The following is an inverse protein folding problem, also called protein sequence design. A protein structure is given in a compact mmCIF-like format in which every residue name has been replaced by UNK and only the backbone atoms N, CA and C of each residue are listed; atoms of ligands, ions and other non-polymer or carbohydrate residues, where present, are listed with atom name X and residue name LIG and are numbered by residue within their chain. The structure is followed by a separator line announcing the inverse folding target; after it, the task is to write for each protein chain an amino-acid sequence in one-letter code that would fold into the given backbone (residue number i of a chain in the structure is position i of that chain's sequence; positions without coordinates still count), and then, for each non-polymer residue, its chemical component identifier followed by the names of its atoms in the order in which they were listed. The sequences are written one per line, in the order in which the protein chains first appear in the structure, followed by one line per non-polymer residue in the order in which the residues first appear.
data_IF_815260011549
#
_entry.id   IF_815260011549
#
_cell.length_a   1.000
_cell.length_b   1.000
_cell.length_c   1.000
_cell.angle_alpha   90.00
_cell.angle_beta   90.00
_cell.angle_gamma   90.00
#
_symmetry.space_group_name_H-M   'P 1'
#
loop_
_entity.id
_entity.type
_entity.pdbx_description
1 polymer ?
#
# COMPACT_ATOMS: atom_id res chain seq x y z
N UNK A 1 -7.42 18.18 20.93
CA UNK A 1 -6.50 19.33 20.25
C UNK A 1 -6.41 18.63 18.53
N UNK A 2 -7.16 19.46 18.21
CA UNK A 2 -7.24 18.99 16.55
C UNK A 2 -5.92 18.81 15.62
N UNK A 3 -6.05 18.13 15.16
CA UNK A 3 -4.19 17.81 13.62
C UNK A 3 -4.19 19.43 13.49
N UNK A 4 -5.17 20.10 13.13
CA UNK A 4 -5.22 21.10 12.85
C UNK A 4 -4.24 22.32 13.71
N UNK A 5 -4.49 22.07 14.77
CA UNK A 5 -4.42 22.75 16.13
C UNK A 5 -2.72 22.48 16.28
N UNK A 6 -2.54 21.02 16.32
CA UNK A 6 -1.47 20.35 16.67
C UNK A 6 -0.47 21.31 15.36
N UNK A 7 -0.46 21.64 14.04
CA UNK A 7 0.22 21.60 12.96
C UNK A 7 0.38 23.26 12.90
N UNK A 8 -0.28 23.70 13.52
CA UNK A 8 -0.64 25.52 13.80
C UNK A 8 0.76 25.26 15.24
N UNK A 9 0.81 24.68 16.12
CA UNK A 9 1.47 24.72 16.85
C UNK A 9 2.97 24.45 16.62
N UNK A 10 3.67 23.68 15.65
CA UNK A 10 4.71 23.44 14.86
C UNK A 10 4.82 24.47 14.65
N UNK A 11 4.54 24.74 13.26
CA UNK A 11 4.44 25.94 12.52
C UNK A 11 5.12 27.62 13.46
N UNK A 12 4.40 27.48 14.25
CA UNK A 12 4.33 28.60 15.12
C UNK A 12 5.64 28.87 15.82
N UNK A 13 5.85 27.72 16.52
CA UNK A 13 6.96 27.15 17.11
C UNK A 13 8.74 27.27 16.55
N UNK A 14 8.34 26.87 14.60
CA UNK A 14 9.44 27.09 13.87
C UNK A 14 9.69 28.78 13.14
N UNK A 15 8.73 29.13 13.06
CA UNK A 15 8.73 30.32 12.69
C UNK A 15 9.48 30.94 14.09
N UNK A 16 9.02 31.12 15.36
CA UNK A 16 9.21 31.85 16.16
C UNK A 16 11.06 31.59 16.24
N UNK A 17 11.11 30.15 16.44
CA UNK A 17 12.49 30.11 16.62
C UNK A 17 13.38 30.73 15.34
N UNK A 18 13.11 30.42 14.06
CA UNK A 18 13.88 31.25 13.11
C UNK A 18 13.76 32.64 12.99
N UNK A 19 12.73 32.94 13.30
CA UNK A 19 12.87 34.68 13.72
C UNK A 19 13.86 34.89 14.84
N UNK A 20 14.24 34.26 15.40
CA UNK A 20 14.46 34.73 16.98
C UNK A 20 16.06 34.48 16.24
N UNK A 21 16.86 33.49 15.69
CA UNK A 21 18.10 33.24 15.05
C UNK A 21 18.46 34.61 13.99
N UNK A 22 17.13 34.48 13.58
CA UNK A 22 17.26 36.02 12.35
C UNK A 22 17.34 36.88 13.13
N UNK A 23 16.63 37.50 13.90
CA UNK A 23 16.71 38.93 14.80
C UNK A 23 18.62 38.88 15.41
N UNK A 24 18.83 37.97 15.57
CA UNK A 24 19.99 37.57 16.37
C UNK A 24 21.35 38.06 16.23
N UNK A 25 20.98 37.72 14.46
CA UNK A 25 21.96 37.93 13.85
C UNK A 25 21.73 38.91 12.71
N UNK A 26 20.85 39.58 12.89
CA UNK A 26 20.81 40.46 11.99
C UNK A 26 20.79 39.82 10.10
N UNK A 27 20.57 38.95 9.92
CA UNK A 27 20.28 38.36 8.81
C UNK A 27 19.16 38.90 8.00
N UNK A 28 18.86 38.52 6.87
CA UNK A 28 18.13 38.59 5.69
C UNK A 28 17.16 37.84 5.68
N UNK A 29 17.76 36.01 6.00
CA UNK A 29 17.24 35.12 5.91
C UNK A 29 17.82 34.36 6.93
N UNK A 30 16.42 33.43 7.77
CA UNK A 30 17.09 32.09 8.43
C UNK A 30 16.44 30.65 7.72
N UNK A 31 17.19 29.78 7.83
CA UNK A 31 16.44 28.24 7.33
C UNK A 31 16.44 27.08 8.44
N UNK A 32 15.89 26.36 8.55
CA UNK A 32 15.67 24.95 9.16
C UNK A 32 15.28 24.56 7.51
N UNK A 33 16.43 23.52 7.54
CA UNK A 33 16.31 22.32 6.22
C UNK A 33 16.65 21.10 6.67
N UNK A 34 15.71 20.58 6.11
CA UNK A 34 16.45 18.84 6.03
C UNK A 34 16.55 18.36 4.37
N UNK A 35 17.54 17.42 4.73
CA UNK A 35 18.24 17.02 3.18
C UNK A 35 18.76 15.89 3.64
N UNK A 36 18.49 14.98 2.46
CA UNK A 36 19.73 13.83 2.15
C UNK A 36 21.27 14.26 1.25
N UNK A 37 21.55 13.31 0.33
CA UNK A 37 23.14 13.46 0.06
C UNK A 37 22.17 13.96 -1.58
N UNK A 38 20.47 13.52 -1.91
CA UNK A 38 20.39 13.77 -3.30
C UNK A 38 19.44 14.97 -3.07
N UNK A 39 18.36 14.97 -2.10
CA UNK A 39 17.13 15.81 -2.43
C UNK A 39 17.46 17.03 -0.73
N UNK A 40 16.38 17.87 -1.51
CA UNK A 40 15.87 18.25 0.09
C UNK A 40 14.56 18.28 0.52
N UNK A 41 14.71 17.50 1.51
CA UNK A 41 12.82 17.16 1.86
C UNK A 41 11.77 17.92 2.62
N UNK A 42 12.58 18.81 3.70
CA UNK A 42 12.18 20.02 4.53
C UNK A 42 12.81 21.51 4.26
N UNK A 43 11.88 22.42 4.26
CA UNK A 43 12.34 23.69 4.24
C UNK A 43 11.52 24.60 5.09
N UNK A 44 11.89 25.24 6.44
CA UNK A 44 11.26 26.12 6.89
C UNK A 44 12.46 27.29 6.67
N UNK A 45 11.97 28.81 6.42
CA UNK A 45 12.34 29.93 6.37
C UNK A 45 11.34 30.83 7.16
N UNK A 46 12.15 31.93 7.70
CA UNK A 46 12.07 33.13 7.80
C UNK A 46 12.42 34.49 7.22
N UNK A 47 12.48 35.47 6.65
CA UNK A 47 12.91 36.32 6.38
C UNK A 47 12.44 37.92 6.58
N UNK A 48 13.52 38.82 6.92
CA UNK A 48 13.03 40.25 7.09
C UNK A 48 11.73 41.05 6.39
N UNK A 49 11.45 41.90 6.66
CA UNK A 49 10.68 42.60 5.83
C UNK A 49 11.04 43.39 4.69
N UNK A 50 9.71 42.96 3.72
CA UNK A 50 9.80 43.64 2.00
C UNK A 50 11.43 42.20 1.59
N UNK A 51 11.82 41.40 2.00
CA UNK A 51 12.47 40.63 1.15
C UNK A 51 11.42 39.49 0.57
N UNK A 52 11.55 38.79 -0.57
CA UNK A 52 10.92 37.75 -1.07
C UNK A 52 11.33 36.27 -0.16
N UNK A 53 10.38 35.33 -0.31
CA UNK A 53 10.75 33.86 0.10
C UNK A 53 11.38 33.19 -1.33
N UNK A 54 11.94 32.44 -0.55
CA UNK A 54 13.00 31.94 -1.40
C UNK A 54 12.52 30.34 -1.09
N UNK A 55 11.92 29.69 -0.05
CA UNK A 55 11.89 28.53 0.32
C UNK A 55 10.86 27.56 -0.75
N UNK A 56 10.63 28.18 -2.09
CA UNK A 56 9.96 27.07 -2.90
C UNK A 56 11.20 26.67 -4.00
N UNK A 57 12.23 28.49 -4.28
CA UNK A 57 13.31 27.71 -5.12
C UNK A 57 14.29 26.54 -4.31
N UNK A 58 14.60 27.24 -2.96
CA UNK A 58 16.02 26.39 -2.17
C UNK A 58 14.96 24.95 -2.42
N UNK A 59 13.92 24.09 -2.16
CA UNK A 59 13.77 23.08 -2.75
C UNK A 59 13.41 22.65 -3.36
N UNK A 60 13.79 22.91 -4.58
CA UNK A 60 13.58 22.35 -6.14
C UNK A 60 15.40 22.42 -6.28
N UNK A 61 16.21 22.93 -5.52
CA UNK A 61 17.89 22.75 -6.09
C UNK A 61 18.45 21.60 -6.04
N UNK A 62 18.94 21.06 -6.69
CA UNK A 62 19.83 19.92 -7.39
C UNK A 62 21.31 20.10 -6.61
N UNK A 63 21.37 19.13 -6.26
CA UNK A 63 22.92 18.99 -5.41
C UNK A 63 24.21 19.60 -6.12
N UNK A 64 24.18 19.74 -7.19
CA UNK A 64 25.34 20.49 -7.62
C UNK A 64 24.97 22.35 -7.62
N UNK A 65 23.66 22.86 -7.21
CA UNK A 65 23.24 23.70 -7.50
C UNK A 65 23.35 24.52 -5.35
N UNK A 66 23.63 23.51 -4.75
CA UNK A 66 23.57 24.05 -3.36
C UNK A 66 24.28 25.10 -3.56
N UNK A 67 24.33 25.89 -2.39
CA UNK A 67 25.10 27.16 -2.37
C UNK A 67 25.95 26.52 -1.37
N UNK A 68 27.40 26.80 -0.88
CA UNK A 68 28.24 26.91 0.10
C UNK A 68 27.52 26.31 1.59
N UNK A 69 26.94 27.28 1.58
CA UNK A 69 26.35 27.11 3.26
C UNK A 69 25.32 25.69 3.59
N UNK A 70 24.37 24.93 2.08
CA UNK A 70 23.73 24.44 2.30
C UNK A 70 24.96 22.95 1.46
N UNK A 71 25.90 22.94 1.58
CA UNK A 71 26.99 21.95 0.82
C UNK A 71 27.61 21.70 2.12
N UNK A 72 28.02 22.46 3.03
CA UNK A 72 29.15 22.34 3.86
C UNK A 72 28.55 23.42 5.18
N UNK A 73 29.07 23.16 6.58
CA UNK A 73 28.97 24.27 7.53
C UNK A 73 30.10 25.49 6.91
N UNK A 74 29.27 25.89 7.49
CA UNK A 74 29.98 28.00 7.27
C UNK A 74 30.18 28.26 8.64
N UNK A 75 31.57 28.28 9.12
CA UNK A 75 31.55 28.72 10.96
C UNK A 75 32.19 30.16 10.76
N UNK A 76 32.78 30.19 9.41
CA UNK A 76 34.01 31.38 9.29
C UNK A 76 33.09 33.07 9.58
N UNK A 77 33.09 33.69 10.80
CA UNK A 77 32.40 34.55 10.99
C UNK A 77 32.32 35.94 10.34
N UNK A 78 33.73 35.69 9.29
CA UNK A 78 33.72 36.61 7.78
C UNK A 78 32.89 36.95 6.80
N UNK A 79 32.53 35.54 6.67
CA UNK A 79 31.79 35.36 5.69
C UNK A 79 30.08 36.03 5.89
N UNK A 80 29.37 35.97 5.21
CA UNK A 80 28.19 36.84 5.04
C UNK A 80 26.60 35.85 5.42
N UNK A 81 27.22 34.46 5.44
CA UNK A 81 26.11 33.18 5.77
C UNK A 81 26.91 32.30 6.68
N UNK A 82 26.25 31.80 7.88
CA UNK A 82 26.46 30.87 8.46
C UNK A 82 25.77 29.67 8.65
N UNK A 83 26.43 28.62 8.62
CA UNK A 83 24.88 27.52 8.71
C UNK A 83 25.82 26.58 9.52
N UNK A 84 25.49 25.34 10.47
CA UNK A 84 25.65 24.17 11.45
C UNK A 84 24.74 23.20 10.82
N UNK A 85 25.25 21.98 10.75
CA UNK A 85 24.59 21.01 10.31
C UNK A 85 24.47 19.45 11.56
N UNK A 86 23.42 19.23 11.77
CA UNK A 86 22.93 18.15 12.61
C UNK A 86 22.99 16.71 12.23
N UNK A 87 23.09 15.87 12.42
CA UNK A 87 22.92 14.28 11.30
C UNK A 87 21.69 13.67 12.31
N UNK A 88 21.10 13.23 11.23
CA UNK A 88 19.87 12.72 11.69
C UNK A 88 19.58 11.40 10.99
N UNK A 89 20.39 10.99 10.34
CA UNK A 89 20.56 9.39 9.89
C UNK A 89 22.23 8.92 9.60
N UNK A 90 22.04 7.89 8.61
CA UNK A 90 23.07 7.70 7.73
C UNK A 90 23.27 9.02 6.68
N UNK A 91 22.29 9.06 5.90
CA UNK A 91 22.45 10.15 5.02
C UNK A 91 21.32 11.26 5.14
N UNK A 92 20.68 11.50 6.38
CA UNK A 92 20.01 12.59 6.25
C UNK A 92 20.75 13.32 7.41
N UNK A 93 20.48 14.77 6.92
CA UNK A 93 21.01 16.10 7.79
C UNK A 93 20.21 16.64 8.21
N UNK A 94 19.63 17.55 9.07
CA UNK A 94 19.23 19.06 9.40
C UNK A 94 20.39 20.13 9.55
N UNK A 95 20.14 21.09 8.97
CA UNK A 95 20.96 22.27 8.64
C UNK A 95 19.80 23.47 9.45
N UNK A 96 20.45 24.55 10.22
CA UNK A 96 19.92 25.40 10.92
C UNK A 96 20.99 26.93 10.05
N UNK A 97 20.62 27.78 9.27
CA UNK A 97 21.22 28.63 8.63
C UNK A 97 20.97 30.13 9.09
N UNK A 98 21.70 30.74 8.82
CA UNK A 98 21.17 32.21 8.60
C UNK A 98 22.03 32.81 7.02
N UNK A 99 21.46 33.88 6.34
CA UNK A 99 22.01 34.12 5.14
C UNK A 99 21.85 35.64 4.87
N UNK A 100 23.23 36.58 3.80
CA UNK A 100 22.94 37.52 4.05
C UNK A 100 23.24 38.73 5.48
N UNK A 101 24.00 38.17 6.72
CA UNK A 101 24.46 38.51 7.90
C UNK A 101 24.89 39.71 7.46
N UNK A 102 24.26 40.75 8.46
CA UNK A 102 24.90 42.10 8.34
C UNK A 102 25.64 42.70 9.48
N UNK A 103 25.56 41.99 10.36
CA UNK A 103 26.43 41.62 11.97
C UNK A 103 27.43 41.13 11.50
N UNK A 104 28.68 41.16 11.37
CA UNK A 104 29.65 39.94 11.23
C UNK A 104 30.28 39.88 12.63
N UNK A 105 31.37 38.83 13.00
CA UNK A 105 31.66 38.67 13.77
C UNK A 105 30.84 37.78 15.32
N UNK A 106 29.83 37.13 15.11
CA UNK A 106 28.52 36.97 15.86
C UNK A 106 29.01 35.27 16.29
N UNK A 107 28.76 35.18 17.36
CA UNK A 107 28.96 33.73 17.93
C UNK A 107 27.99 32.73 17.41
N UNK A 108 28.77 31.60 17.06
CA UNK A 108 27.75 30.24 16.84
C UNK A 108 26.82 29.53 17.55
N UNK A 109 27.15 29.67 18.85
CA UNK A 109 26.31 29.12 20.19
C UNK A 109 24.86 28.84 20.17
N UNK A 110 24.50 30.13 19.50
CA UNK A 110 22.82 30.08 19.31
C UNK A 110 22.32 28.91 18.25
N UNK A 111 23.11 28.41 17.33
CA UNK A 111 22.22 27.94 16.02
C UNK A 111 23.29 26.21 16.19
N UNK A 112 24.48 26.17 17.24
CA UNK A 112 24.93 25.16 17.54
C UNK A 112 23.59 24.29 18.86
N UNK A 113 23.19 25.45 19.71
CA UNK A 113 22.39 25.11 20.69
C UNK A 113 20.91 24.86 20.31
N UNK A 114 20.63 25.22 19.37
CA UNK A 114 18.91 25.56 18.68
C UNK A 114 18.89 24.05 18.18
N UNK A 115 20.00 23.75 16.74
CA UNK A 115 19.39 23.02 15.75
C UNK A 115 19.12 21.82 16.07
N UNK A 116 20.08 21.12 17.36
CA UNK A 116 19.71 19.44 17.91
C UNK A 116 18.56 19.66 18.43
N UNK A 117 17.78 20.71 19.47
CA UNK A 117 16.58 20.98 19.95
C UNK A 117 15.47 21.01 19.08
N UNK A 118 15.62 21.92 17.71
CA UNK A 118 14.72 21.89 16.80
C UNK A 118 14.44 20.20 15.90
N UNK A 119 15.83 20.18 15.43
CA UNK A 119 15.91 18.45 15.24
C UNK A 119 15.04 17.34 15.77
N UNK A 120 15.64 17.53 16.55
CA UNK A 120 14.85 16.44 17.96
C UNK A 120 13.02 16.53 17.82
N UNK A 121 12.53 18.23 18.17
CA UNK A 121 11.82 17.95 17.97
C UNK A 121 11.04 17.93 16.77
N UNK A 122 11.25 18.06 15.98
CA UNK A 122 10.61 17.52 14.44
C UNK A 122 10.77 16.23 14.15
N UNK A 123 11.35 15.06 15.00
CA UNK A 123 11.55 13.73 14.65
C UNK A 123 10.75 13.03 15.39
N UNK A 124 10.60 13.68 16.74
CA UNK A 124 9.17 13.47 17.96
C UNK A 124 8.11 13.66 16.87
N UNK A 125 7.69 14.71 16.78
CA UNK A 125 6.62 14.98 16.28
C UNK A 125 6.30 14.30 14.99
N UNK A 126 6.85 14.01 13.85
CA UNK A 126 6.92 12.78 12.39
C UNK A 126 6.33 11.58 13.34
N UNK A 127 7.32 11.20 14.64
CA UNK A 127 7.21 9.73 15.21
C UNK A 127 5.79 9.89 15.39
N UNK A 128 5.13 10.78 16.37
CA UNK A 128 4.23 11.12 16.86
C UNK A 128 2.95 11.15 15.76
N UNK A 129 2.99 12.11 14.72
CA UNK A 129 2.15 11.69 14.00
C UNK A 129 1.57 10.46 13.01
N UNK A 130 2.92 10.05 12.43
CA UNK A 130 3.29 8.64 12.42
C UNK A 130 2.40 7.21 13.50
N UNK A 131 2.14 7.80 14.70
CA UNK A 131 1.71 6.86 15.71
C UNK A 131 0.63 7.31 15.82
N UNK A 132 -0.27 8.60 15.87
CA UNK A 132 -1.59 8.62 15.71
C UNK A 132 -2.52 8.40 14.38
N UNK A 133 -1.60 8.61 13.36
CA UNK A 133 -1.75 7.75 11.66
C UNK A 133 -2.14 6.60 11.95
N UNK A 134 -1.15 5.96 12.06
CA UNK A 134 -1.24 4.27 12.23
C UNK A 134 -2.29 3.50 13.42
N UNK A 135 -2.20 4.88 14.58
CA UNK A 135 -3.56 4.09 15.00
C UNK A 135 -5.24 4.14 14.75
N UNK A 136 -5.39 5.10 13.52
CA UNK A 136 -6.34 5.03 12.68
C UNK A 136 -6.61 4.04 11.42
N UNK A 137 -5.56 3.99 11.16
CA UNK A 137 -5.27 3.75 9.78
C UNK A 137 -4.58 2.09 9.63
N UNK A 138 -4.94 1.28 8.56
CA UNK A 138 -4.23 -0.28 8.31
C UNK A 138 -2.76 0.11 7.70
N UNK A 139 -1.99 -0.66 8.45
CA UNK A 139 -0.35 0.08 7.53
C UNK A 139 -0.18 -0.58 6.35
N UNK A 140 -0.84 -1.60 6.14
CA UNK A 140 -1.03 -2.12 4.25
C UNK A 140 -1.78 -1.63 3.46
N UNK A 141 -2.97 -1.20 3.90
CA UNK A 141 -4.35 -0.23 2.72
C UNK A 141 -4.08 0.88 2.89
N UNK A 142 -3.94 1.28 4.22
CA UNK A 142 -4.20 3.20 4.19
C UNK A 142 -5.60 3.28 4.46
N UNK A 143 -6.35 2.17 4.34
CA UNK A 143 -8.04 2.68 5.24
C UNK A 143 -7.93 2.84 6.27
N UNK A 144 -9.56 3.16 6.95
CA UNK A 144 -9.73 3.19 8.31
C UNK A 144 -9.10 1.59 8.97
N UNK A 145 -8.76 1.76 10.42
CA UNK A 145 -8.76 0.12 10.81
C UNK A 145 -10.12 0.03 11.40
N UNK A 146 -10.06 -0.95 12.47
CA UNK A 146 -10.96 -1.28 13.26
C UNK A 146 -10.96 -0.35 14.19
N UNK A 147 -9.82 0.35 15.21
CA UNK A 147 -10.39 1.17 16.24
C UNK A 147 -10.89 2.46 15.52
N UNK A 148 -10.80 2.74 14.11
CA UNK A 148 -11.27 4.37 13.97
C UNK A 148 -13.26 3.64 13.70
N UNK A 149 -13.32 2.23 13.41
CA UNK A 149 -14.60 1.96 13.65
C UNK A 149 -15.34 2.24 14.89
N UNK A 150 -14.34 1.22 15.79
CA UNK A 150 -15.19 1.65 17.49
C UNK A 150 -14.89 2.83 17.83
N UNK A 151 -13.58 3.76 17.53
CA UNK A 151 -13.96 5.50 17.45
C UNK A 151 -15.43 6.29 16.65
N UNK A 152 -15.47 5.80 16.13
CA UNK A 152 -16.78 6.32 15.02
C UNK A 152 -18.08 5.84 16.33
N UNK A 153 -18.11 4.86 16.22
CA UNK A 153 -19.76 4.08 17.39
C UNK A 153 -19.72 5.05 18.61
N UNK A 154 -18.37 5.64 19.29
CA UNK A 154 -18.84 6.12 20.18
C UNK A 154 -18.84 7.47 20.18
N UNK A 155 -18.43 8.34 18.85
CA UNK A 155 -19.08 9.95 18.46
C UNK A 155 -20.09 10.09 17.44
N UNK A 156 -20.74 9.02 16.98
CA UNK A 156 -21.83 8.94 15.80
C UNK A 156 -23.09 9.54 16.75
N UNK A 157 -23.49 10.44 16.49
CA UNK A 157 -25.11 10.87 16.77
C UNK A 157 -26.07 9.95 16.24
N UNK A 158 -26.30 9.06 16.26
CA UNK A 158 -26.97 8.01 15.53
C UNK A 158 -28.73 8.58 15.24
N UNK A 159 -29.33 9.21 16.31
CA UNK A 159 -30.48 10.22 16.20
C UNK A 159 -30.29 11.08 14.70
N UNK A 160 -29.30 11.22 14.30
CA UNK A 160 -28.99 12.80 13.44
C UNK A 160 -29.06 11.69 11.56
N UNK A 161 -28.75 10.70 11.74
CA UNK A 161 -28.54 9.83 10.50
C UNK A 161 -30.05 9.35 10.14
N UNK A 162 -30.03 10.13 8.22
CA UNK A 162 -31.48 10.40 7.76
C UNK A 162 -31.63 8.77 6.84
N UNK A 163 -30.17 8.13 6.74
CA UNK A 163 -30.35 6.48 6.41
C UNK A 163 -28.84 6.21 6.88
N UNK A 164 -28.58 4.70 6.74
CA UNK A 164 -27.04 3.90 6.88
C UNK A 164 -27.24 2.89 6.29
N UNK A 165 -26.37 2.91 5.10
CA UNK A 165 -25.80 1.75 4.63
C UNK A 165 -24.60 1.12 5.33
N UNK A 166 -24.78 -0.66 5.33
CA UNK A 166 -23.60 -1.34 5.97
C UNK A 166 -23.47 -2.15 5.17
N UNK A 167 -21.72 -2.29 4.12
CA UNK A 167 -21.51 -3.19 3.83
C UNK A 167 -20.33 -4.14 4.45
N UNK A 168 -20.24 -5.82 4.73
CA UNK A 168 -19.15 -6.05 5.05
C UNK A 168 -18.56 -7.44 3.59
N UNK A 169 -17.54 -7.16 3.24
CA UNK A 169 -16.84 -7.46 2.76
C UNK A 169 -15.69 -9.01 3.03
N UNK A 170 -15.62 -9.75 2.33
CA UNK A 170 -14.36 -10.71 2.76
C UNK A 170 -13.78 -11.62 1.34
N UNK A 171 -12.30 -11.45 1.60
CA UNK A 171 -11.89 -11.94 0.76
C UNK A 171 -11.26 -13.29 0.64
N UNK A 172 -11.94 -14.11 -0.51
CA UNK A 172 -12.22 -15.35 -0.33
C UNK A 172 -10.91 -16.24 -0.90
N UNK A 173 -10.28 -16.80 0.29
CA UNK A 173 -9.56 -18.04 -0.66
C UNK A 173 -8.05 -16.79 0.20
N UNK A 174 -7.79 -16.08 0.73
CA UNK A 174 -7.23 -15.24 1.32
C UNK A 174 -5.45 -16.13 1.71
N UNK A 175 -6.08 -17.36 2.45
CA UNK A 175 -4.72 -18.62 2.92
C UNK A 175 -4.09 -19.36 2.06
N UNK A 176 -5.19 -19.42 0.97
CA UNK A 176 -4.56 -19.69 -0.60
C UNK A 176 -3.60 -19.16 -1.40
N UNK A 177 -3.94 -18.11 -1.62
CA UNK A 177 -3.06 -16.92 -2.05
C UNK A 177 -1.77 -16.64 -1.46
N UNK A 178 -1.60 -17.00 -0.28
CA UNK A 178 -0.66 -16.64 0.84
C UNK A 178 0.30 -18.17 0.74
N UNK A 179 -0.54 -18.92 0.66
CA UNK A 179 0.40 -20.56 1.25
C UNK A 179 1.04 -20.70 -0.73
N UNK A 180 0.02 -20.35 -1.93
CA UNK A 180 0.45 -20.58 -3.15
C UNK A 180 1.40 -19.63 -3.67
N UNK A 181 1.16 -18.05 -3.47
CA UNK A 181 1.86 -17.39 -3.91
C UNK A 181 2.85 -16.32 -3.22
N UNK A 182 3.04 -16.69 -1.92
CA UNK A 182 3.83 -15.94 -1.00
C UNK A 182 2.72 -15.20 -0.56
N UNK A 183 3.03 -14.20 0.54
CA UNK A 183 2.51 -13.51 1.21
C UNK A 183 2.46 -11.91 0.69
N UNK A 184 3.24 -11.79 0.48
CA UNK A 184 3.74 -10.41 -0.83
C UNK A 184 2.14 -10.40 -1.94
N UNK A 185 2.24 -11.22 -2.61
CA UNK A 185 0.75 -11.87 -3.03
C UNK A 185 -0.64 -11.53 -2.63
N UNK A 186 -0.73 -11.84 -1.48
CA UNK A 186 -1.43 -11.74 -0.73
C UNK A 186 -1.98 -10.33 -0.31
N UNK A 187 -0.83 -9.63 -0.12
CA UNK A 187 -0.63 -8.17 0.77
C UNK A 187 -1.24 -7.78 -0.96
N UNK A 188 -0.71 -7.88 -2.33
CA UNK A 188 -1.28 -7.23 -3.07
C UNK A 188 -2.78 -7.20 -3.59
N UNK A 189 -3.05 -8.39 -3.24
CA UNK A 189 -4.32 -8.90 -3.21
C UNK A 189 -5.04 -8.03 -2.65
N UNK A 190 -5.28 -8.11 -1.07
CA UNK A 190 -5.43 -7.47 -0.67
C UNK A 190 -5.58 -5.67 -0.57
N UNK A 191 -4.49 -5.00 -0.61
CA UNK A 191 -4.40 -3.77 -1.35
C UNK A 191 -5.21 -3.45 -2.60
N UNK A 192 -4.92 -4.13 -3.52
CA UNK A 192 -6.16 -3.67 -4.87
C UNK A 192 -7.73 -4.04 -4.16
N UNK A 193 -8.28 -4.77 -3.46
CA UNK A 193 -9.43 -4.97 -2.85
C UNK A 193 -10.00 -3.52 -2.06
N UNK A 194 -9.40 -3.21 -1.37
CA UNK A 194 -9.14 -2.00 -0.43
C UNK A 194 -9.17 -0.85 -1.40
N UNK A 195 -8.45 -0.36 -2.34
CA UNK A 195 -8.19 0.94 -3.13
C UNK A 195 -9.81 0.19 -4.39
N UNK A 196 -10.25 -0.69 -4.80
CA UNK A 196 -11.56 -0.42 -5.50
C UNK A 196 -12.51 -0.14 -4.28
N UNK A 197 -12.58 -0.48 -3.34
CA UNK A 197 -13.69 -0.33 -2.24
C UNK A 197 -13.70 1.02 -1.99
N UNK A 198 -12.40 1.97 -1.81
CA UNK A 198 -12.21 3.09 -1.32
C UNK A 198 -12.96 3.86 -2.94
N UNK A 199 -12.20 3.38 -4.08
CA UNK A 199 -12.92 4.12 -5.06
C UNK A 199 -14.24 4.24 -5.22
N UNK A 200 -15.22 2.95 -5.31
CA UNK A 200 -16.37 2.91 -5.60
C UNK A 200 -17.68 4.07 -4.03
N UNK A 201 -16.60 3.59 -2.88
CA UNK A 201 -17.23 4.32 -1.66
C UNK A 201 -16.36 5.62 -1.54
N UNK A 202 -16.06 6.36 -2.30
CA UNK A 202 -15.75 7.36 -1.96
C UNK A 202 -16.40 8.39 -0.93
N UNK A 203 -15.98 8.89 -0.72
CA UNK A 203 -16.59 9.92 0.69
C UNK A 203 -17.64 9.40 1.63
N UNK A 204 -17.45 7.97 2.00
CA UNK A 204 -17.84 7.28 3.02
C UNK A 204 -16.59 6.83 3.34
N UNK A 205 -16.95 5.82 4.38
CA UNK A 205 -15.89 5.09 5.42
C UNK A 205 -15.79 3.50 5.50
N UNK A 206 -14.97 3.55 4.74
CA UNK A 206 -14.12 2.04 4.32
C UNK A 206 -13.12 1.64 5.32
N UNK A 207 -13.55 0.77 6.31
CA UNK A 207 -12.51 0.21 7.50
C UNK A 207 -12.23 -1.22 6.77
N UNK A 208 -10.73 -1.24 6.83
CA UNK A 208 -10.38 -3.06 7.18
C UNK A 208 -10.52 -3.33 8.49
N UNK A 209 -11.25 -4.23 9.16
CA UNK A 209 -11.25 -5.09 10.32
C UNK A 209 -10.63 -5.67 10.39
N UNK A 210 -10.03 -7.03 9.74
CA UNK A 210 -8.95 -8.20 9.99
C UNK A 210 -8.12 -8.29 8.54
N UNK A 211 -7.19 -9.16 8.67
CA UNK A 211 -6.88 -9.36 7.32
C UNK A 211 -7.21 -9.65 6.08
N UNK A 212 -8.63 -9.99 6.24
CA UNK A 212 -9.47 -10.36 4.74
C UNK A 212 -10.59 -10.14 4.80
N UNK A 213 -10.99 -8.93 6.08
CA UNK A 213 -12.56 -8.65 6.16
C UNK A 213 -12.50 -6.99 6.09
N UNK A 214 -13.33 -6.51 5.09
CA UNK A 214 -13.43 -4.97 5.37
C UNK A 214 -15.10 -4.61 5.42
N UNK A 215 -15.65 -3.70 6.02
CA UNK A 215 -16.18 -2.91 6.61
C UNK A 215 -16.61 -1.49 6.20
N UNK A 216 -18.18 -1.13 5.50
CA UNK A 216 -18.34 0.26 4.84
C UNK A 216 -19.72 0.74 5.36
N UNK A 217 -19.38 1.80 5.87
CA UNK A 217 -20.66 2.53 6.13
C UNK A 217 -20.98 3.89 5.47
N UNK A 218 -21.64 4.03 4.78
CA UNK A 218 -21.97 5.09 3.91
C UNK A 218 -23.68 5.64 4.61
N UNK A 219 -23.39 6.72 5.44
CA UNK A 219 -24.49 7.77 5.85
C UNK A 219 -24.87 8.30 4.88
N UNK A 220 -26.41 8.48 5.45
CA UNK A 220 -27.39 9.73 4.59
C UNK A 220 -27.23 9.09 3.08
N UNK A 221 -26.98 8.32 2.23
CA UNK A 221 -27.30 7.19 0.93
C UNK A 221 -29.15 7.20 0.84
N UNK A 222 -28.97 7.24 -0.75
CA UNK A 222 -29.88 6.36 -0.59
C UNK A 222 -29.77 4.62 -0.99
N UNK A 223 -30.72 4.26 -0.79
CA UNK A 223 -30.88 3.13 -1.07
C UNK A 223 -30.25 2.69 -2.70
N UNK A 224 -31.19 2.99 -3.53
CA UNK A 224 -31.08 3.17 -4.90
C UNK A 224 -29.28 3.52 -5.54
N UNK A 225 -28.71 4.46 -4.98
CA UNK A 225 -26.77 4.90 -5.14
C UNK A 225 -26.55 3.84 -4.01
N UNK A 226 -26.94 3.33 -3.06
CA UNK A 226 -26.18 2.31 -2.34
C UNK A 226 -26.27 0.83 -2.88
N UNK A 227 -27.11 0.44 -3.43
CA UNK A 227 -27.08 -0.57 -4.45
C UNK A 227 -26.53 -0.80 -5.53
N UNK A 228 -26.42 0.90 -6.09
CA UNK A 228 -25.33 1.05 -7.38
C UNK A 228 -24.08 0.75 -7.60
N UNK A 229 -23.43 1.61 -6.07
CA UNK A 229 -22.35 1.41 -5.68
C UNK A 229 -21.47 -0.29 -5.55
N UNK A 230 -22.75 -0.64 -4.61
CA UNK A 230 -22.24 -2.20 -4.23
C UNK A 230 -22.35 -3.29 -5.21
N UNK A 231 -23.21 -3.09 -6.82
CA UNK A 231 -23.15 -4.06 -7.80
C UNK A 231 -21.60 -3.63 -8.71
N UNK A 232 -21.64 -2.29 -9.00
CA UNK A 232 -20.11 -1.56 -9.73
C UNK A 232 -19.06 -1.91 -9.11
N UNK A 233 -18.79 -1.87 -7.82
CA UNK A 233 -17.65 -2.50 -6.63
C UNK A 233 -17.69 -3.92 -6.82
N UNK A 234 -18.49 -4.79 -6.77
CA UNK A 234 -18.75 -6.47 -6.68
C UNK A 234 -18.16 -6.64 -8.04
N UNK A 235 -18.99 -5.82 -9.77
CA UNK A 235 -18.75 -6.08 -10.87
C UNK A 235 -16.96 -6.23 -10.89
N UNK A 236 -16.60 -5.03 -10.62
CA UNK A 236 -15.05 -4.44 -10.86
C UNK A 236 -14.14 -5.83 -10.01
N UNK A 237 -14.37 -6.14 -9.06
CA UNK A 237 -13.76 -7.24 -8.33
C UNK A 237 -13.63 -8.35 -9.07
N UNK A 238 -15.04 -8.68 -9.92
CA UNK A 238 -15.12 -10.23 -10.62
C UNK A 238 -14.53 -10.06 -11.56
N UNK A 239 -14.05 -8.77 -12.04
CA UNK A 239 -13.27 -8.54 -13.46
C UNK A 239 -12.01 -8.91 -13.18
N UNK A 240 -11.65 -8.56 -11.78
CA UNK A 240 -10.17 -8.74 -11.06
C UNK A 240 -9.97 -10.24 -11.17
N UNK A 241 -10.87 -10.78 -10.65
CA UNK A 241 -10.65 -12.69 -10.33
C UNK A 241 -12.22 -12.52 -10.12
N UNK A 242 -13.12 -13.90 -10.54
CA UNK A 242 -14.64 -14.06 -10.09
C UNK A 242 -14.31 -14.81 -8.72
N UNK A 243 -15.41 -14.17 -8.12
CA UNK A 243 -15.64 -14.62 -6.58
C UNK A 243 -14.56 -14.39 -5.72
N UNK A 244 -13.43 -13.55 -6.24
CA UNK A 244 -12.83 -12.87 -5.42
C UNK A 244 -12.52 -12.34 -4.39
N UNK A 245 -14.07 -11.74 -3.74
CA UNK A 245 -15.12 -11.20 -2.57
C UNK A 245 -16.40 -11.89 -2.60
N UNK A 246 -16.60 -11.86 -1.22
CA UNK A 246 -17.88 -12.06 -0.64
C UNK A 246 -18.46 -10.78 -0.18
N UNK A 247 -19.46 -10.23 -0.26
CA UNK A 247 -20.37 -9.11 -0.09
C UNK A 247 -21.42 -9.49 0.59
N UNK A 248 -21.74 -8.64 1.84
CA UNK A 248 -23.47 -8.81 2.42
C UNK A 248 -23.51 -7.45 2.65
N UNK A 249 -25.07 -7.02 2.59
CA UNK A 249 -25.01 -5.73 2.89
C UNK A 249 -26.04 -5.53 3.56
N UNK A 250 -26.48 -4.43 4.33
CA UNK A 250 -28.25 -3.98 4.62
C UNK A 250 -28.25 -2.67 5.08
N UNK A 251 -29.18 -1.98 4.66
CA UNK A 251 -29.66 -0.52 4.78
C UNK A 251 -30.61 -0.40 5.25
N UNK A 252 -30.79 0.84 6.13
CA UNK A 252 -31.96 1.38 6.70
C UNK A 252 -31.89 2.64 7.02
N UNK A 253 -33.28 3.00 6.97
CA UNK A 253 -33.95 4.59 6.92
C UNK A 253 -34.54 4.44 8.45
N UNK A 254 -34.58 5.51 9.24
CA UNK A 254 -35.24 6.14 10.70
C UNK A 254 -34.92 4.80 10.97
N UNK A 255 -35.13 5.17 12.58
CA UNK A 255 -34.68 4.41 13.70
C UNK A 255 -33.62 3.46 13.71
N UNK A 256 -32.32 3.81 13.68
CA UNK A 256 -31.06 3.65 12.67
C UNK A 256 -30.38 2.89 14.08
N UNK A 257 -29.85 1.20 14.29
CA UNK A 257 -28.94 0.92 14.99
C UNK A 257 -27.70 0.07 14.36
N UNK A 258 -26.88 0.54 14.64
CA UNK A 258 -25.36 0.72 13.41
C UNK A 258 -25.13 -0.72 14.05
N UNK A 259 -24.78 -1.15 15.37
CA UNK A 259 -24.70 -2.51 15.30
C UNK A 259 -25.38 -3.59 14.85
N UNK A 260 -26.88 -3.43 15.06
CA UNK A 260 -27.48 -4.49 14.56
C UNK A 260 -27.63 -4.43 12.83
N UNK A 261 -27.20 -3.01 12.11
CA UNK A 261 -27.03 -2.89 10.94
C UNK A 261 -25.87 -3.42 10.52
N UNK A 262 -24.59 -3.57 11.35
CA UNK A 262 -23.71 -4.48 10.88
C UNK A 262 -23.65 -5.40 11.15
N UNK A 263 -23.62 -6.10 12.04
CA UNK A 263 -24.80 -7.73 12.12
C UNK A 263 -25.15 -8.21 11.05
N UNK A 264 -26.54 -7.60 10.81
CA UNK A 264 -27.19 -7.57 9.90
C UNK A 264 -26.42 -7.99 8.45
N UNK A 265 -25.16 -7.15 7.82
CA UNK A 265 -24.80 -7.15 6.86
C UNK A 265 -23.79 -8.10 6.87
N UNK A 266 -22.95 -8.57 8.09
CA UNK A 266 -21.88 -9.87 8.32
C UNK A 266 -22.74 -11.34 8.16
N UNK A 267 -23.87 -10.99 8.56
CA UNK A 267 -24.63 -12.38 8.64
C UNK A 267 -25.30 -12.62 7.38
N UNK A 268 -25.34 -11.63 6.29
CA UNK A 268 -25.61 -12.09 4.87
C UNK A 268 -24.18 -12.06 4.06
N UNK A 269 -23.01 -11.56 4.47
CA UNK A 269 -21.91 -11.66 4.05
C UNK A 269 -21.64 -13.39 4.45
N UNK A 270 -21.24 -13.82 5.56
CA UNK A 270 -21.27 -15.37 6.00
C UNK A 270 -22.07 -16.43 5.37
N UNK A 271 -23.53 -16.46 5.40
CA UNK A 271 -24.53 -17.06 4.35
C UNK A 271 -23.83 -16.91 2.98
N UNK A 272 -24.09 -15.78 2.47
CA UNK A 272 -22.87 -15.71 0.93
C UNK A 272 -21.50 -16.62 0.90
N UNK A 273 -20.69 -16.70 1.67
CA UNK A 273 -19.67 -17.11 2.07
C UNK A 273 -19.81 -18.85 1.93
N UNK A 274 -20.77 -19.32 2.94
CA UNK A 274 -21.02 -20.75 2.95
C UNK A 274 -21.70 -20.76 1.50
N UNK A 275 -22.53 -20.01 1.10
CA UNK A 275 -22.59 -20.82 -0.22
C UNK A 275 -21.66 -20.46 -1.63
N UNK A 276 -20.73 -20.13 -1.47
CA UNK A 276 -19.47 -19.73 -2.36
C UNK A 276 -18.60 -21.35 -2.10
N UNK A 277 -18.22 -21.50 -1.03
CA UNK A 277 -17.74 -22.64 -0.53
C UNK A 277 -18.70 -24.11 -0.62
N UNK A 278 -19.77 -23.93 -0.06
CA UNK A 278 -20.58 -25.30 -0.74
C UNK A 278 -20.86 -25.47 -2.21
N UNK A 279 -20.71 -24.44 -3.56
CA UNK A 279 -21.16 -24.45 -4.46
C UNK A 279 -19.26 -25.04 -5.02
N UNK A 280 -18.22 -24.21 -4.85
CA UNK A 280 -17.09 -24.69 -5.04
C UNK A 280 -17.08 -26.54 -4.46
N UNK A 281 -17.42 -26.49 -3.62
CA UNK A 281 -17.46 -27.96 -3.26
C UNK A 281 -18.12 -29.13 -4.23
N UNK A 282 -19.31 -28.73 -5.04
CA UNK A 282 -20.39 -28.84 -5.67
C UNK A 282 -20.13 -28.81 -6.83
N UNK A 283 -19.01 -28.76 -7.65
CA UNK A 283 -18.63 -28.19 -8.55
C UNK A 283 -20.01 -27.65 -10.03
N UNK A 284 -20.67 -27.00 -9.24
CA UNK A 284 -21.62 -25.92 -9.75
C UNK A 284 -20.69 -24.59 -9.84
N UNK A 285 -19.60 -24.43 -10.88
CA UNK A 285 -19.48 -22.97 -11.56
C UNK A 285 -20.26 -22.81 -13.09
N UNK A 286 -20.51 -22.11 -13.40
CA UNK A 286 -21.24 -21.43 -14.93
C UNK A 286 -19.65 -22.30 -15.38
N UNK A 287 -20.21 -22.81 -16.31
CA UNK A 287 -18.88 -23.73 -17.34
C UNK A 287 -17.97 -23.04 -17.90
N UNK A 288 -16.91 -22.98 -17.36
CA UNK A 288 -15.44 -22.98 -18.35
C UNK A 288 -15.48 -24.51 -18.56
N UNK A 289 -16.32 -23.87 -20.01
CA UNK A 289 -16.26 -25.47 -20.55
C UNK A 289 -14.76 -26.04 -21.13
N UNK A 290 -14.91 -27.61 -21.10
CA UNK A 290 -13.62 -27.79 -21.67
C UNK A 290 -13.52 -27.35 -22.67
N UNK A 291 -13.53 -27.05 -23.67
CA UNK A 291 -13.21 -26.84 -24.74
C UNK A 291 -12.44 -25.24 -24.28
N UNK A 292 -12.94 -24.19 -23.85
CA UNK A 292 -11.99 -22.82 -23.62
C UNK A 292 -10.17 -23.30 -22.78
N UNK A 293 -11.08 -24.45 -21.62
CA UNK A 293 -9.42 -24.75 -21.24
C UNK A 293 -8.37 -25.19 -22.34
N UNK A 294 -8.65 -25.76 -22.84
CA UNK A 294 -7.73 -26.50 -23.93
C UNK A 294 -7.48 -25.27 -24.95
N UNK A 295 -8.61 -24.41 -25.45
CA UNK A 295 -8.17 -23.27 -26.13
C UNK A 295 -7.19 -22.66 -25.44
N UNK A 296 -7.49 -22.40 -23.92
CA UNK A 296 -6.44 -21.39 -23.37
C UNK A 296 -5.27 -21.86 -22.90
N UNK A 297 -5.11 -23.09 -22.67
CA UNK A 297 -4.02 -23.72 -22.91
C UNK A 297 -2.84 -23.36 -24.00
N UNK A 298 -3.92 -23.80 -25.07
CA UNK A 298 -2.89 -23.65 -26.49
C UNK A 298 -2.77 -21.95 -26.65
N UNK A 299 -3.83 -21.25 -26.13
CA UNK A 299 -3.28 -19.61 -26.45
C UNK A 299 -2.24 -19.40 -25.33
N UNK A 300 -1.96 -19.98 -24.22
CA UNK A 300 -1.09 -19.31 -23.58
C UNK A 300 -0.98 -18.08 -22.30
N UNK A 301 -3.08 -18.67 -21.91
CA UNK A 301 -3.26 -18.23 -21.15
C UNK A 301 -3.13 -18.48 -19.99
N UNK A 302 -2.31 -19.59 -19.77
CA UNK A 302 -1.67 -20.60 -18.47
C UNK A 302 -0.60 -20.00 -18.40
N UNK A 303 0.07 -18.70 -17.67
CA UNK A 303 1.36 -18.43 -17.16
C UNK A 303 2.25 -19.08 -16.56
N UNK A 304 3.36 -19.59 -16.88
CA UNK A 304 4.24 -20.49 -16.00
C UNK A 304 5.23 -19.18 -15.25
N UNK A 305 5.34 -19.45 -14.15
CA UNK A 305 5.81 -18.41 -13.78
C UNK A 305 7.23 -19.16 -12.30
N UNK A 306 8.58 -18.59 -12.07
CA UNK A 306 9.33 -19.59 -11.52
C UNK A 306 9.31 -19.00 -9.93
N UNK A 307 9.51 -19.57 -9.12
CA UNK A 307 9.25 -19.29 -7.89
C UNK A 307 10.57 -19.63 -6.99
N UNK A 308 11.91 -19.00 -6.60
CA UNK A 308 12.88 -19.48 -6.38
C UNK A 308 12.99 -20.16 -5.42
N UNK A 309 13.95 -21.01 -5.22
CA UNK A 309 13.95 -21.83 -4.19
C UNK A 309 15.43 -21.54 -4.14
N UNK A 310 15.48 -21.27 -2.22
CA UNK A 310 17.09 -20.26 -1.74
C UNK A 310 17.67 -21.96 -0.45
N UNK A 311 18.81 -21.79 -0.95
CA UNK A 311 20.10 -22.49 0.04
C UNK A 311 19.60 -21.34 1.67
N UNK A 312 19.33 -22.60 2.74
CA UNK A 312 18.82 -22.01 4.02
C UNK A 312 19.72 -21.20 4.67
N UNK A 313 21.45 -21.59 4.30
CA UNK A 313 22.26 -21.01 4.99
C UNK A 313 23.09 -20.03 4.44
N UNK A 314 22.75 -19.81 3.05
CA UNK A 314 23.77 -18.20 2.16
C UNK A 314 22.39 -17.37 1.70
N UNK A 315 21.18 -17.86 1.74
CA UNK A 315 20.53 -17.35 1.01
C UNK A 315 20.25 -17.03 -0.49
N UNK A 316 21.27 -17.92 -1.31
CA UNK A 316 21.30 -18.02 -2.27
C UNK A 316 20.44 -18.65 -3.37
N UNK A 317 19.84 -18.44 -4.40
CA UNK A 317 18.82 -19.05 -5.17
C UNK A 317 19.67 -20.43 -6.01
N UNK A 318 19.22 -21.21 -5.50
CA UNK A 318 19.53 -22.63 -5.46
C UNK A 318 18.88 -23.38 -7.02
N UNK A 319 17.82 -23.03 -7.18
CA UNK A 319 16.82 -23.89 -8.14
C UNK A 319 15.32 -22.67 -8.27
N UNK A 320 14.80 -23.21 -9.14
CA UNK A 320 13.13 -22.64 -8.64
C UNK A 320 11.75 -23.88 -8.75
N UNK A 321 10.62 -23.30 -8.68
CA UNK A 321 9.67 -24.31 -9.00
C UNK A 321 8.90 -23.46 -9.96
N UNK A 322 8.51 -24.41 -11.03
CA UNK A 322 7.43 -23.95 -11.64
C UNK A 322 5.78 -24.12 -11.20
N UNK A 323 5.15 -22.45 -11.09
CA UNK A 323 3.72 -22.77 -10.58
C UNK A 323 3.22 -21.99 -12.16
N UNK A 324 1.95 -22.31 -11.87
CA UNK A 324 0.67 -21.97 -13.29
C UNK A 324 0.11 -20.60 -12.37
N UNK A 325 -0.42 -19.61 -13.53
CA UNK A 325 -1.15 -18.57 -13.47
C UNK A 325 -2.00 -18.75 -14.65
N UNK A 326 -3.77 -19.46 -14.51
CA UNK A 326 -4.78 -18.77 -15.19
C UNK A 326 -5.19 -17.47 -15.59
N UNK A 327 -4.78 -16.91 -16.57
CA UNK A 327 -5.51 -15.94 -16.88
C UNK A 327 -6.62 -15.95 -17.91
N UNK A 328 -7.46 -16.08 -17.59
CA UNK A 328 -8.80 -16.39 -18.48
C UNK A 328 -9.21 -14.32 -18.99
N UNK A 329 -9.81 -14.96 -20.19
CA UNK A 329 -10.11 -13.80 -20.71
C UNK A 329 -11.53 -12.53 -20.18
N UNK A 330 -12.43 -13.16 -19.57
CA UNK A 330 -13.53 -13.23 -18.94
C UNK A 330 -13.48 -12.67 -17.87
N UNK A 331 -12.36 -13.70 -16.89
CA UNK A 331 -12.38 -13.73 -15.77
C UNK A 331 -11.42 -13.21 -14.65
N UNK A 332 -9.92 -12.52 -15.55
CA UNK A 332 -8.96 -12.31 -15.22
C UNK A 332 -8.14 -13.43 -14.49
N UNK A 333 -7.16 -13.76 -13.41
CA UNK A 333 -6.66 -14.14 -12.59
C UNK A 333 -7.53 -15.29 -12.17
N UNK A 334 -7.54 -16.58 -12.50
CA UNK A 334 -8.74 -17.65 -11.87
C UNK A 334 -7.33 -18.46 -10.69
N UNK A 335 -8.23 -18.57 -9.89
CA UNK A 335 -7.50 -19.18 -8.48
C UNK A 335 -7.19 -20.86 -9.05
N UNK A 336 -6.39 -21.13 -8.72
CA UNK A 336 -5.63 -22.37 -8.74
C UNK A 336 -6.60 -23.65 -8.81
N UNK A 337 -7.34 -23.73 -7.23
CA UNK A 337 -8.24 -24.73 -6.80
C UNK A 337 -8.94 -24.74 -7.46
N UNK A 338 -9.66 -23.62 -8.56
CA UNK A 338 -10.85 -23.64 -8.80
C UNK A 338 -10.30 -24.49 -10.42
N UNK A 339 -9.39 -23.81 -11.21
CA UNK A 339 -8.75 -24.28 -12.45
C UNK A 339 -8.20 -25.84 -12.57
N UNK A 340 -7.72 -26.29 -11.12
CA UNK A 340 -6.87 -27.70 -11.09
C UNK A 340 -8.47 -28.74 -11.02
N UNK A 341 -9.29 -28.38 -9.89
CA UNK A 341 -10.00 -29.44 -9.78
C UNK A 341 -11.03 -29.16 -10.77
N UNK A 342 -11.45 -28.92 -11.53
CA UNK A 342 -12.30 -28.43 -13.36
C UNK A 342 -11.15 -29.37 -14.22
N UNK A 343 -10.05 -29.25 -14.33
CA UNK A 343 -9.04 -29.94 -15.08
C UNK A 343 -8.85 -31.55 -14.67
N UNK A 344 -8.94 -31.56 -13.34
CA UNK A 344 -9.05 -33.23 -12.63
C UNK A 344 -10.12 -33.91 -13.27
N UNK A 345 -11.34 -32.96 -13.46
CA UNK A 345 -12.85 -33.44 -13.08
C UNK A 345 -12.89 -33.61 -14.84
N UNK A 346 -12.38 -32.99 -15.18
CA UNK A 346 -12.45 -32.83 -17.26
C UNK A 346 -11.32 -33.80 -17.93
N UNK A 347 -10.29 -34.69 -16.43
CA UNK A 347 -9.14 -35.57 -17.43
C UNK A 347 -8.21 -34.29 -18.25
N UNK A 348 -7.88 -33.47 -17.84
CA UNK A 348 -7.35 -32.44 -19.13
C UNK A 348 -6.03 -31.71 -17.90
N UNK A 349 -5.33 -32.34 -16.58
CA UNK A 349 -4.64 -32.46 -15.79
C UNK A 349 -3.21 -32.41 -16.78
N UNK A 350 -3.03 -33.63 -17.35
CA UNK A 350 -2.22 -34.03 -18.10
C UNK A 350 -2.01 -33.04 -19.24
N UNK A 351 -2.56 -32.07 -20.40
CA UNK A 351 -2.27 -31.13 -20.97
C UNK A 351 -2.08 -29.69 -20.37
N UNK A 352 -2.15 -29.55 -18.96
CA UNK A 352 -1.90 -28.39 -18.69
C UNK A 352 -0.31 -28.61 -18.32
N UNK A 353 0.26 -30.16 -17.88
CA UNK A 353 1.18 -30.35 -17.24
C UNK A 353 2.33 -30.49 -18.40
N UNK A 354 1.47 -30.99 -19.59
CA UNK A 354 2.94 -31.04 -20.13
C UNK A 354 3.25 -29.95 -21.01
N UNK A 355 1.82 -29.07 -20.76
CA UNK A 355 2.72 -27.50 -21.35
C UNK A 355 3.43 -26.96 -20.58
N UNK A 356 3.03 -26.62 -19.20
CA UNK A 356 3.85 -26.53 -18.50
C UNK A 356 5.30 -26.96 -18.34
N UNK A 357 5.88 -28.09 -18.73
CA UNK A 357 6.97 -28.99 -18.84
C UNK A 357 7.69 -27.99 -20.17
N UNK A 358 6.90 -28.06 -21.22
CA UNK A 358 7.31 -28.19 -22.43
C UNK A 358 7.80 -26.12 -22.16
N UNK A 359 7.09 -25.07 -21.28
CA UNK A 359 7.50 -23.74 -21.26
C UNK A 359 8.77 -23.70 -20.71
N UNK A 360 9.06 -24.42 -19.66
CA UNK A 360 10.01 -24.78 -18.49
C UNK A 360 11.06 -24.95 -19.66
N UNK A 361 11.23 -25.96 -20.52
CA UNK A 361 12.01 -26.58 -21.37
C UNK A 361 12.17 -24.94 -22.10
N UNK A 362 11.66 -24.70 -22.95
CA UNK A 362 11.71 -23.73 -23.72
C UNK A 362 12.43 -22.32 -22.74
N UNK A 363 12.36 -21.99 -21.65
CA UNK A 363 13.04 -21.35 -20.56
C UNK A 363 14.24 -21.92 -19.96
N UNK A 364 14.57 -22.66 -19.94
CA UNK A 364 15.98 -23.16 -20.06
C UNK A 364 16.44 -23.12 -21.32
N UNK A 365 16.22 -23.18 -22.39
CA UNK A 365 16.86 -23.20 -23.43
C UNK A 365 17.20 -21.89 -24.03
N UNK A 366 16.60 -20.46 -23.78
CA UNK A 366 16.63 -19.78 -23.66
C UNK A 366 17.91 -18.95 -22.73
N UNK A 367 17.97 -19.69 -21.79
CA UNK A 367 18.55 -19.18 -20.52
C UNK A 367 20.05 -19.86 -21.29
N UNK A 368 20.61 -20.83 -21.61
CA UNK A 368 21.52 -21.50 -22.51
C UNK A 368 21.81 -20.81 -23.52
N UNK A 369 20.86 -20.30 -24.44
CA UNK A 369 20.99 -19.54 -25.55
C UNK A 369 21.70 -17.53 -25.08
N UNK A 370 21.19 -17.66 -23.69
CA UNK A 370 21.79 -16.36 -23.67
C UNK A 370 23.23 -15.98 -22.92
N UNK A 371 23.47 -17.54 -22.47
CA UNK A 371 24.55 -17.92 -21.54
C UNK A 371 24.45 -17.56 -19.96
N UNK A 372 22.73 -17.30 -19.08
CA UNK A 372 22.83 -17.44 -18.17
C UNK A 372 23.52 -18.58 -17.91
N UNK A 373 23.51 -18.31 -16.35
CA UNK A 373 23.62 -19.73 -15.14
C UNK A 373 22.32 -20.48 -15.58
N UNK A 374 22.66 -21.69 -15.56
CA UNK A 374 21.72 -22.65 -15.73
C UNK A 374 20.87 -23.48 -13.85
N UNK A 375 19.79 -22.99 -13.37
CA UNK A 375 19.31 -23.77 -12.29
C UNK A 375 18.44 -24.52 -12.60
N UNK A 376 17.94 -25.78 -11.52
CA UNK A 376 17.28 -26.72 -12.07
C UNK A 376 16.09 -25.90 -11.58
N UNK A 377 14.49 -26.36 -12.43
CA UNK A 377 13.86 -26.32 -12.20
C UNK A 377 13.05 -27.65 -12.08
N UNK A 378 12.12 -27.61 -10.41
CA UNK A 378 11.00 -28.35 -10.80
C UNK A 378 9.57 -28.41 -11.22
N UNK A 379 8.94 -29.31 -11.31
CA UNK A 379 7.94 -29.12 -12.29
C UNK A 379 6.72 -30.44 -11.74
N UNK A 380 5.84 -29.61 -11.21
CA UNK A 380 4.65 -30.61 -10.55
C UNK A 380 4.23 -31.51 -11.64
N UNK A 381 3.85 -32.34 -11.49
CA UNK A 381 3.25 -34.15 -12.38
C UNK A 381 1.83 -34.06 -11.16
N UNK A 382 0.46 -34.33 -12.00
CA UNK A 382 -0.51 -34.71 -11.26
C UNK A 382 -0.60 -36.30 -11.54
N UNK A 383 -0.67 -36.70 -10.81
CA UNK A 383 -0.93 -38.75 -11.02
C UNK A 383 -1.99 -38.98 -11.99
N UNK A 384 -2.72 -38.01 -12.86
CA UNK A 384 -3.23 -38.89 -13.99
C UNK A 384 -2.20 -38.51 -15.30
N UNK A 385 -1.07 -38.03 -15.06
CA UNK A 385 -0.35 -37.47 -16.10
C UNK A 385 0.78 -38.45 -16.07
N UNK A 386 1.33 -39.10 -14.85
CA UNK A 386 2.48 -40.38 -14.18
C UNK A 386 1.59 -41.37 -15.00
N UNK A 387 0.62 -41.47 -15.48
CA UNK A 387 -0.18 -43.06 -15.63
C UNK A 387 -0.70 -42.64 -17.31
N UNK A 388 -0.13 -41.74 -17.98
CA UNK A 388 -0.45 -41.48 -19.25
C UNK A 388 0.81 -42.45 -19.96
N UNK A 389 0.14 -42.54 -21.19
CA UNK A 389 1.22 -43.61 -21.39
C UNK A 389 2.82 -43.13 -22.99
N UNK A 390 2.32 -41.16 -23.00
CA UNK A 390 2.98 -40.54 -23.38
C UNK A 390 4.07 -40.03 -23.10
N UNK A 391 3.90 -39.88 -21.44
CA UNK A 391 5.28 -39.38 -20.59
C UNK A 391 6.25 -40.58 -20.52
N UNK A 392 6.33 -41.59 -21.53
CA UNK A 392 7.99 -42.54 -21.34
C UNK A 392 8.92 -42.12 -22.38
#
# INVERSE_FOLDING_TARGET
MSEKDKLRSMVELMNDALRTVRDYYDSEYAYYIERDDEEITMVYEWCAENIPWQRDRIKMLSPDQFPKWLREEVTDTTEDSYSVFYPMGENQKAILAVVNVHRGGCDLSLLRSLLPYISQTTVLQKLQRQQEYLSYHDDLTGLLNRNSFVGYLSEVNQEALKSLGAVSVDVNGLKNFNKEFGREYGDEVVIRVGEVLEEFFKGFMVFRMTGDEYLILAENISYEEFMNRIHSSSDKLDNISLGLVTMGYAWEKLDINIDDLVMDAGNMMRKEKRKYYKNLKKGHHEPIIKQDLLDDIEQGNFIVCLKPVLEAESEEVVGAEAVVRYHHKDLGIVDPGRYLTLLEETKLSHYLDLYVFEEVCKTLRRWENEGRMMLPISVNFSGATLRYESVG
#
